data_IF_818253632732
#
_entry.id   IF_818253632732
#
_cell.length_a   1.000
_cell.length_b   1.000
_cell.length_c   1.000
_cell.angle_alpha   90.00
_cell.angle_beta   90.00
_cell.angle_gamma   90.00
#
_symmetry.space_group_name_H-M   'P 1'
#
loop_
_entity.id
_entity.type
_entity.pdbx_description
1 polymer ?
#
# COMPACT_ATOMS: atom_id res chain seq x y z
N UNK A 1 -3.44 -19.90 -12.54
CA UNK A 1 -4.73 -20.52 -13.29
C UNK A 1 -4.31 -19.56 -14.45
N UNK A 2 -5.06 -20.48 -15.69
CA UNK A 2 -5.63 -19.96 -16.65
C UNK A 2 -6.39 -18.57 -16.20
N UNK A 3 -6.02 -17.09 -17.26
CA UNK A 3 -7.37 -16.01 -17.34
C UNK A 3 -8.85 -16.33 -17.55
N UNK A 4 -9.12 -17.24 -18.56
CA UNK A 4 -10.00 -17.64 -19.30
C UNK A 4 -10.71 -18.60 -17.74
N UNK A 5 -10.52 -19.31 -17.62
CA UNK A 5 -10.87 -20.23 -15.80
C UNK A 5 -11.34 -19.68 -14.60
N UNK A 6 -10.43 -18.80 -14.72
CA UNK A 6 -10.76 -17.41 -13.73
C UNK A 6 -12.14 -16.72 -13.97
N UNK A 7 -11.77 -16.16 -14.93
CA UNK A 7 -13.08 -15.18 -15.78
C UNK A 7 -14.57 -16.37 -15.53
N UNK A 8 -14.51 -17.89 -15.85
CA UNK A 8 -15.52 -18.79 -16.09
C UNK A 8 -16.04 -18.93 -14.45
N UNK A 9 -15.10 -19.13 -13.10
CA UNK A 9 -15.37 -19.28 -12.05
C UNK A 9 -15.91 -17.94 -11.48
N UNK A 10 -15.59 -16.39 -11.98
CA UNK A 10 -16.16 -15.51 -11.34
C UNK A 10 -17.52 -15.28 -12.11
N UNK A 11 -17.63 -15.46 -13.39
CA UNK A 11 -18.96 -15.43 -14.03
C UNK A 11 -20.42 -16.06 -13.53
N UNK A 12 -19.73 -17.34 -12.48
CA UNK A 12 -20.89 -18.15 -12.12
C UNK A 12 -20.66 -18.19 -10.71
N UNK A 13 -19.93 -17.40 -10.21
CA UNK A 13 -19.94 -16.98 -8.32
C UNK A 13 -20.49 -15.70 -7.97
N UNK A 14 -20.24 -14.51 -9.06
CA UNK A 14 -20.31 -13.04 -8.72
C UNK A 14 -20.57 -12.55 -10.46
N UNK A 15 -21.66 -13.00 -11.58
CA UNK A 15 -21.55 -12.25 -12.75
C UNK A 15 -22.27 -10.75 -12.55
N UNK A 16 -22.29 -10.19 -11.69
CA UNK A 16 -22.21 -8.87 -11.70
C UNK A 16 -20.93 -8.06 -11.91
N UNK A 17 -19.91 -8.39 -10.93
CA UNK A 17 -18.71 -8.22 -11.48
C UNK A 17 -17.77 -7.84 -12.69
N UNK A 18 -18.14 -9.39 -13.35
CA UNK A 18 -17.64 -9.34 -14.57
C UNK A 18 -18.44 -8.44 -15.70
N UNK A 19 -19.70 -8.52 -15.17
CA UNK A 19 -20.28 -7.29 -16.09
C UNK A 19 -19.93 -5.85 -16.36
N UNK A 20 -19.97 -5.97 -14.92
CA UNK A 20 -19.58 -4.26 -14.84
C UNK A 20 -17.84 -4.08 -15.11
N UNK A 21 -16.88 -4.93 -15.24
CA UNK A 21 -15.60 -5.00 -15.55
C UNK A 21 -15.62 -5.24 -17.39
N UNK A 22 -16.37 -5.81 -17.61
CA UNK A 22 -16.50 -6.02 -19.20
C UNK A 22 -17.37 -4.68 -19.90
N UNK A 23 -18.12 -4.10 -19.08
CA UNK A 23 -18.49 -2.63 -19.70
C UNK A 23 -17.97 -1.28 -19.05
N UNK A 24 -17.07 -1.57 -18.19
CA UNK A 24 -15.90 -0.76 -18.00
C UNK A 24 -14.81 -0.61 -19.11
N UNK A 25 -14.26 -1.75 -19.34
CA UNK A 25 -13.11 -1.97 -20.66
C UNK A 25 -13.50 -1.81 -21.80
N UNK A 26 -15.14 -2.12 -22.50
CA UNK A 26 -15.72 -1.59 -23.43
C UNK A 26 -15.87 -0.51 -23.91
N UNK A 27 -15.98 0.58 -22.72
CA UNK A 27 -16.38 1.82 -22.64
C UNK A 27 -14.70 2.24 -22.51
N UNK A 28 -14.10 1.68 -22.47
CA UNK A 28 -12.19 2.32 -22.23
C UNK A 28 -11.90 3.14 -22.96
N UNK A 29 -11.23 4.53 -22.71
CA UNK A 29 -10.53 5.18 -23.67
C UNK A 29 -9.06 4.91 -23.59
N UNK A 30 -8.45 5.67 -24.87
CA UNK A 30 -6.89 5.23 -24.88
C UNK A 30 -6.40 6.65 -24.86
N UNK A 31 -5.38 6.81 -23.45
CA UNK A 31 -4.87 7.80 -23.12
C UNK A 31 -3.07 7.50 -23.25
N UNK A 32 -1.93 7.69 -24.32
CA UNK A 32 -0.95 7.50 -24.56
C UNK A 32 -0.55 6.31 -24.41
N UNK A 33 -0.03 5.89 -23.05
CA UNK A 33 0.30 4.88 -22.53
C UNK A 33 -0.53 4.08 -21.62
N UNK A 34 -1.95 4.69 -21.70
CA UNK A 34 -2.71 4.11 -20.20
C UNK A 34 -3.94 3.85 -21.52
N UNK A 35 -4.61 2.91 -20.69
CA UNK A 35 -5.84 2.28 -20.85
C UNK A 35 -7.10 3.15 -19.94
N UNK A 36 -7.62 3.87 -19.67
CA UNK A 36 -8.67 4.75 -19.01
C UNK A 36 -9.94 3.92 -18.85
N UNK A 37 -10.38 3.16 -17.89
CA UNK A 37 -11.46 2.29 -17.94
C UNK A 37 -12.59 3.41 -17.68
N UNK A 38 -13.98 3.13 -17.80
CA UNK A 38 -14.82 4.27 -17.37
C UNK A 38 -15.19 4.23 -15.70
N UNK A 39 -15.19 5.21 -15.17
CA UNK A 39 -14.90 5.23 -13.77
C UNK A 39 -16.36 4.87 -12.93
N UNK A 40 -17.68 6.05 -13.72
CA UNK A 40 -18.86 5.36 -13.24
C UNK A 40 -19.55 3.96 -12.92
N UNK A 41 -19.12 3.35 -14.41
CA UNK A 41 -18.69 1.63 -14.36
C UNK A 41 -18.80 0.63 -13.30
N UNK A 42 -17.19 1.32 -13.50
CA UNK A 42 -16.41 0.64 -12.48
C UNK A 42 -16.40 0.76 -10.81
N UNK A 43 -16.81 2.46 -10.48
CA UNK A 43 -17.45 2.40 -9.44
C UNK A 43 -18.71 1.43 -8.65
N UNK A 44 -19.82 1.32 -9.37
CA UNK A 44 -20.95 0.11 -9.46
C UNK A 44 -20.37 -1.19 -9.41
N UNK A 45 -19.24 -1.20 -9.41
CA UNK A 45 -18.73 -2.91 -9.25
C UNK A 45 -18.76 -2.94 -7.90
N UNK A 46 -19.39 -4.84 -7.34
CA UNK A 46 -19.22 -5.26 -6.08
C UNK A 46 -17.84 -5.07 -5.45
N UNK A 47 -17.49 -4.47 -4.87
CA UNK A 47 -16.04 -4.60 -3.71
C UNK A 47 -16.35 -5.70 -2.98
N UNK A 48 -15.41 -6.96 -4.23
CA UNK A 48 -15.29 -8.45 -2.86
C UNK A 48 -14.11 -9.29 -3.52
N UNK A 49 -13.25 -9.49 -2.84
CA UNK A 49 -12.09 -10.30 -3.47
C UNK A 49 -12.39 -11.64 -3.59
N UNK A 50 -11.44 -12.08 -4.65
CA UNK A 50 -11.57 -13.35 -5.40
C UNK A 50 -11.64 -14.61 -4.35
N UNK A 51 -11.21 -14.15 -2.80
CA UNK A 51 -11.20 -15.67 -2.31
C UNK A 51 -12.61 -15.69 -1.65
N UNK A 52 -13.17 -14.17 -1.26
CA UNK A 52 -14.96 -14.11 -0.96
C UNK A 52 -15.66 -14.72 -2.45
N UNK A 53 -15.45 -13.96 -3.30
CA UNK A 53 -16.15 -14.01 -4.51
C UNK A 53 -16.01 -15.42 -4.83
N UNK A 54 -15.23 -16.04 -4.72
CA UNK A 54 -14.46 -17.61 -5.98
C UNK A 54 -14.00 -18.44 -4.92
N UNK A 55 -12.85 -18.26 -4.25
CA UNK A 55 -11.92 -19.20 -3.48
C UNK A 55 -12.59 -20.18 -2.61
N UNK A 56 -13.49 -19.40 -1.50
CA UNK A 56 -14.42 -20.73 -0.51
C UNK A 56 -15.71 -20.90 -1.22
N UNK A 57 -15.62 -20.84 -2.31
CA UNK A 57 -17.06 -21.14 -3.16
C UNK A 57 -17.03 -22.70 -3.94
N UNK A 58 -15.80 -22.16 -4.95
CA UNK A 58 -15.12 -23.29 -6.05
C UNK A 58 -15.43 -24.66 -5.07
N UNK A 59 -15.25 -25.38 -5.98
CA UNK A 59 -14.78 -27.43 -6.23
C UNK A 59 -13.57 -27.28 -7.22
N UNK A 60 -13.10 -26.65 -7.64
CA UNK A 60 -12.08 -26.85 -8.53
C UNK A 60 -11.05 -25.84 -8.21
N UNK A 61 -10.37 -25.72 -6.77
CA UNK A 61 -9.00 -25.32 -6.14
C UNK A 61 -8.70 -26.65 -6.06
N UNK A 62 -7.41 -26.36 -6.52
CA UNK A 62 -6.17 -27.67 -5.87
C UNK A 62 -5.40 -27.00 -4.90
N UNK A 63 -4.89 -27.48 -4.05
CA UNK A 63 -3.69 -27.28 -2.91
C UNK A 63 -2.41 -27.93 -3.18
N UNK A 64 -1.45 -27.61 -3.33
CA UNK A 64 0.05 -28.15 -3.69
C UNK A 64 0.88 -27.15 -2.90
N UNK A 65 0.95 -28.18 -1.78
CA UNK A 65 1.92 -28.08 -0.84
C UNK A 65 3.29 -27.01 -1.08
N UNK A 66 4.06 -26.19 -0.53
CA UNK A 66 5.48 -25.80 -1.37
C UNK A 66 5.98 -25.61 0.27
N UNK A 67 7.19 -26.22 0.53
CA UNK A 67 8.11 -25.82 1.35
C UNK A 67 9.36 -24.98 0.48
N UNK A 68 8.93 -23.84 0.18
CA UNK A 68 10.24 -22.85 -0.24
C UNK A 68 10.40 -21.59 0.58
N UNK A 69 10.06 -21.28 2.30
CA UNK A 69 10.17 -20.42 3.13
C UNK A 69 9.49 -19.58 2.44
N UNK A 70 8.49 -19.69 1.66
CA UNK A 70 7.55 -18.28 1.32
C UNK A 70 6.57 -17.83 2.16
N UNK A 71 6.76 -16.30 2.09
CA UNK A 71 6.28 -15.22 3.11
C UNK A 71 5.57 -14.39 2.44
N UNK A 72 4.26 -13.99 2.51
CA UNK A 72 3.43 -13.13 1.75
C UNK A 72 4.16 -11.43 2.15
N UNK A 73 4.54 -11.18 3.09
CA UNK A 73 5.25 -9.92 3.55
C UNK A 73 4.11 -8.55 3.65
N UNK A 74 2.82 -9.49 4.31
CA UNK A 74 1.76 -8.86 4.36
C UNK A 74 1.63 -7.84 6.21
N UNK A 75 2.41 -7.97 6.40
CA UNK A 75 3.04 -7.18 7.73
C UNK A 75 4.06 -6.49 7.96
N UNK A 76 4.35 -5.50 8.87
CA UNK A 76 5.40 -5.04 9.24
C UNK A 76 6.21 -5.82 10.29
N UNK A 77 5.19 -6.67 11.00
CA UNK A 77 6.47 -8.09 11.96
C UNK A 77 6.55 -9.02 10.93
N UNK A 78 5.60 -9.53 9.80
CA UNK A 78 6.68 -10.25 8.58
C UNK A 78 8.10 -9.40 7.84
N UNK A 79 7.61 -8.37 7.26
CA UNK A 79 9.01 -7.70 7.22
C UNK A 79 10.05 -7.91 8.05
N UNK A 80 9.81 -7.84 9.47
CA UNK A 80 10.84 -8.05 10.01
C UNK A 80 11.59 -9.46 10.28
N UNK A 81 10.18 -10.54 9.85
CA UNK A 81 10.80 -11.78 10.23
C UNK A 81 11.92 -11.76 8.83
N UNK A 82 11.58 -11.43 7.87
CA UNK A 82 12.05 -12.31 6.75
C UNK A 82 13.26 -11.03 6.54
N UNK A 83 13.97 -9.93 7.43
CA UNK A 83 14.94 -9.11 6.99
C UNK A 83 16.14 -9.73 7.94
N UNK A 84 17.18 -9.67 7.83
CA UNK A 84 18.69 -9.36 8.88
C UNK A 84 18.43 -9.21 9.98
N UNK A 85 18.33 -9.10 10.73
CA UNK A 85 18.36 -8.99 12.31
C UNK A 85 19.81 -8.59 12.79
N UNK A 86 20.02 -7.87 13.97
CA UNK A 86 21.22 -7.66 14.42
C UNK A 86 21.27 -8.69 15.80
N UNK A 87 22.04 -8.74 16.52
CA UNK A 87 22.29 -9.93 18.02
C UNK A 87 21.42 -9.58 18.47
N UNK A 88 20.61 -8.31 19.05
CA UNK A 88 19.65 -8.15 19.76
C UNK A 88 18.02 -8.31 19.27
N UNK A 89 18.07 -8.91 17.49
CA UNK A 89 16.77 -9.48 17.01
C UNK A 89 16.05 -7.99 16.42
N UNK A 90 17.05 -6.93 16.74
CA UNK A 90 16.28 -5.88 15.74
C UNK A 90 16.63 -5.84 14.02
N UNK A 91 15.56 -5.12 13.73
CA UNK A 91 15.99 -4.68 12.17
C UNK A 91 15.82 -2.98 12.13
N UNK A 92 16.65 -2.72 11.77
CA UNK A 92 17.09 -1.33 11.19
C UNK A 92 16.93 -1.14 9.73
N UNK A 93 16.28 -0.06 9.33
CA UNK A 93 16.21 0.32 7.69
C UNK A 93 16.23 1.76 7.76
N UNK A 94 16.70 2.38 7.54
CA UNK A 94 17.35 3.96 6.87
C UNK A 94 17.39 3.78 5.55
N UNK A 95 16.24 5.19 4.91
CA UNK A 95 16.16 5.40 4.09
C UNK A 95 17.48 6.93 3.90
N UNK A 96 16.86 8.17 4.08
CA UNK A 96 17.02 9.35 3.93
C UNK A 96 17.50 10.02 5.12
N UNK A 97 16.77 9.04 6.22
CA UNK A 97 16.58 9.56 7.56
C UNK A 97 17.77 8.73 8.30
N UNK A 98 17.84 8.85 9.48
CA UNK A 98 19.27 8.27 10.51
C UNK A 98 18.00 7.53 11.59
N UNK A 99 18.76 6.38 12.56
CA UNK A 99 18.35 6.07 13.17
C UNK A 99 19.44 5.70 14.51
N UNK A 100 19.46 5.95 15.36
CA UNK A 100 20.09 5.84 16.87
C UNK A 100 19.07 5.18 17.94
N UNK A 101 19.69 3.89 17.45
CA UNK A 101 18.80 2.74 18.73
C UNK A 101 19.76 2.00 19.67
N UNK A 102 19.32 2.67 21.59
CA UNK A 102 19.95 2.36 22.64
C UNK A 102 18.93 1.13 23.28
N UNK A 103 19.97 0.19 23.48
CA UNK A 103 19.15 -0.92 24.34
C UNK A 103 17.88 -1.58 24.18
N UNK A 104 17.48 -1.33 22.59
CA UNK A 104 16.49 -1.98 21.91
C UNK A 104 16.80 -3.67 21.89
N UNK A 105 15.33 -4.20 22.36
CA UNK A 105 14.95 -5.64 21.51
C UNK A 105 14.59 -6.27 20.40
N UNK A 106 14.17 -7.43 19.69
CA UNK A 106 13.29 -7.66 18.87
C UNK A 106 12.30 -6.61 18.08
N UNK A 107 13.14 -5.33 18.12
CA UNK A 107 12.43 -4.12 17.29
C UNK A 107 12.62 -4.05 15.86
N UNK A 108 11.35 -3.29 15.04
CA UNK A 108 11.56 -3.17 13.69
C UNK A 108 11.86 -1.35 13.51
N UNK A 109 12.81 -0.40 12.91
CA UNK A 109 12.62 0.21 13.27
C UNK A 109 12.75 0.90 11.37
N UNK A 110 12.36 1.45 10.85
CA UNK A 110 12.32 2.51 9.72
C UNK A 110 12.37 3.72 9.70
N UNK A 111 13.33 4.74 9.64
CA UNK A 111 13.44 5.72 9.46
C UNK A 111 13.82 6.55 7.82
N UNK A 112 12.46 6.97 7.48
CA UNK A 112 12.52 7.61 5.39
C UNK A 112 13.41 9.06 5.61
N UNK A 113 12.89 9.72 6.64
CA UNK A 113 13.29 11.06 6.43
C UNK A 113 13.77 11.60 7.78
N UNK A 114 13.24 11.23 8.48
CA UNK A 114 13.69 12.10 9.87
C UNK A 114 14.88 11.07 11.17
N UNK A 115 15.21 11.81 11.94
CA UNK A 115 16.16 11.12 12.95
C UNK A 115 14.98 10.22 13.40
N UNK A 116 15.35 8.75 13.92
CA UNK A 116 14.47 8.43 15.00
C UNK A 116 15.34 8.57 15.79
N UNK A 117 15.46 8.10 17.40
CA UNK A 117 15.97 8.26 18.33
C UNK A 117 15.01 7.26 19.64
N UNK A 118 15.76 6.02 19.64
CA UNK A 118 14.78 5.19 20.71
C UNK A 118 15.80 4.25 21.38
N UNK A 119 15.06 4.14 22.82
CA UNK A 119 15.70 3.69 23.79
C UNK A 119 15.37 2.89 25.05
N UNK A 120 15.46 1.61 24.99
CA UNK A 120 14.43 0.57 25.72
C UNK A 120 13.52 0.08 25.28
N UNK A 121 13.39 0.17 24.39
CA UNK A 121 12.38 -0.79 23.40
C UNK A 121 12.06 -1.82 23.21
N UNK A 122 11.61 -2.95 23.65
CA UNK A 122 11.14 -4.30 23.16
C UNK A 122 9.83 -4.45 22.39
N UNK A 123 10.09 -5.46 21.44
CA UNK A 123 9.15 -5.92 20.58
C UNK A 123 7.36 -4.91 20.28
N UNK A 124 8.82 -3.63 19.75
CA UNK A 124 8.14 -2.95 18.88
C UNK A 124 8.23 -2.59 17.87
N UNK A 125 7.69 -2.12 16.79
CA UNK A 125 7.54 -1.86 15.29
C UNK A 125 7.92 0.06 15.32
N UNK A 126 8.35 0.46 14.96
CA UNK A 126 8.70 2.17 14.43
C UNK A 126 8.69 2.67 12.88
N UNK A 127 7.59 2.79 12.49
CA UNK A 127 8.10 3.12 11.21
C UNK A 127 7.66 4.76 11.03
N UNK A 128 8.42 5.43 10.35
CA UNK A 128 8.03 6.86 9.67
C UNK A 128 8.43 7.12 8.35
N UNK A 129 7.12 7.80 7.70
CA UNK A 129 6.57 7.96 6.17
C UNK A 129 7.14 9.43 6.21
N UNK A 130 6.62 9.92 4.85
CA UNK A 130 6.55 11.63 4.66
C UNK A 130 5.33 12.53 5.77
N UNK A 131 4.20 11.45 5.47
CA UNK A 131 3.03 12.29 6.16
C UNK A 131 2.85 11.43 7.86
N UNK A 132 3.32 10.32 8.05
CA UNK A 132 2.99 9.38 9.41
C UNK A 132 3.89 9.44 10.16
N UNK A 133 3.89 9.05 11.82
CA UNK A 133 4.73 8.01 12.18
C UNK A 133 3.62 7.27 12.97
N UNK A 134 4.09 6.09 12.99
CA UNK A 134 3.74 4.36 13.45
C UNK A 134 4.13 4.16 14.55
N UNK A 135 3.91 3.93 16.40
CA UNK A 135 4.61 3.14 16.93
C UNK A 135 3.56 2.03 17.21
N UNK A 136 3.98 0.42 17.17
CA UNK A 136 3.23 -0.18 17.72
C UNK A 136 3.64 -1.44 18.30
N UNK A 137 2.66 -2.25 18.84
CA UNK A 137 3.31 -3.58 19.58
C UNK A 137 3.28 -4.55 18.60
N UNK A 138 4.48 -5.18 18.39
CA UNK A 138 4.87 -6.01 17.00
C UNK A 138 3.77 -7.20 16.92
N UNK A 139 3.15 -7.48 17.92
CA UNK A 139 2.08 -8.52 17.71
C UNK A 139 1.17 -7.86 17.30
N UNK A 140 0.50 -6.88 17.33
CA UNK A 140 -0.47 -5.97 16.98
C UNK A 140 -0.39 -5.34 15.71
N UNK A 141 0.55 -5.07 14.95
CA UNK A 141 0.83 -4.27 13.71
C UNK A 141 -0.59 -4.31 13.11
N UNK A 142 -1.36 -5.30 12.72
CA UNK A 142 -2.49 -5.30 11.79
C UNK A 142 -3.75 -4.45 12.34
N UNK A 143 -3.75 -4.21 13.74
CA UNK A 143 -4.86 -3.26 14.33
C UNK A 143 -4.72 -1.77 13.22
N UNK A 144 -3.78 -1.90 12.30
CA UNK A 144 -3.48 -0.87 11.81
C UNK A 144 -4.44 -0.12 11.03
N UNK A 145 -4.94 -1.50 10.45
CA UNK A 145 -6.73 -1.31 9.70
C UNK A 145 -7.37 -0.55 10.37
N UNK A 146 -7.59 -0.69 11.40
CA UNK A 146 -8.62 -0.12 12.75
C UNK A 146 -8.06 1.51 12.56
N UNK A 147 -7.07 2.09 12.69
CA UNK A 147 -6.31 3.09 12.51
C UNK A 147 -7.23 3.88 11.37
N UNK A 148 -6.63 3.39 10.19
CA UNK A 148 -6.82 3.59 8.69
C UNK A 148 -8.65 3.82 8.80
N UNK A 149 -8.77 3.04 9.25
CA UNK A 149 -10.76 3.36 8.92
C UNK A 149 -11.24 4.57 9.78
N UNK A 150 -10.13 4.79 11.13
CA UNK A 150 -10.71 6.26 11.37
C UNK A 150 -10.38 7.39 10.51
N UNK A 151 -9.17 7.02 10.05
CA UNK A 151 -8.58 8.18 9.49
C UNK A 151 -9.98 8.55 8.33
N UNK A 152 -10.35 7.40 7.47
CA UNK A 152 -11.02 7.24 6.44
C UNK A 152 -12.43 8.00 6.71
N UNK A 153 -12.78 7.23 7.92
CA UNK A 153 -14.44 7.78 8.55
C UNK A 153 -14.03 9.75 8.70
N UNK A 154 -12.99 10.03 9.50
CA UNK A 154 -12.99 11.48 10.19
C UNK A 154 -12.49 12.60 8.27
N UNK A 155 -12.15 11.73 7.34
CA UNK A 155 -11.97 12.27 6.04
C UNK A 155 -10.18 12.78 5.90
N UNK A 156 -9.57 12.44 7.04
CA UNK A 156 -8.32 12.87 6.66
C UNK A 156 -7.41 12.18 5.30
N UNK A 157 -6.41 13.31 5.10
CA UNK A 157 -5.94 13.07 3.54
C UNK A 157 -4.31 11.94 3.91
N UNK A 158 -4.30 11.78 5.30
CA UNK A 158 -3.33 11.10 5.19
C UNK A 158 -3.68 9.51 4.51
N UNK A 159 -4.89 8.96 4.68
CA UNK A 159 -5.17 7.79 4.04
C UNK A 159 -5.61 7.98 2.47
N UNK A 160 -5.75 8.96 1.96
CA UNK A 160 -6.19 9.16 0.73
C UNK A 160 -5.37 10.12 -0.31
N UNK A 161 -4.01 10.98 -0.20
CA UNK A 161 -3.39 11.36 -0.38
C UNK A 161 -1.86 11.44 0.19
N UNK A 162 -1.46 10.75 -1.22
CA UNK A 162 0.22 10.45 -0.64
C UNK A 162 0.86 11.90 -0.79
N UNK A 163 1.46 12.26 0.06
CA UNK A 163 2.27 13.53 0.36
C UNK A 163 3.46 14.05 -1.34
N UNK A 164 3.86 12.70 -1.80
CA UNK A 164 4.49 12.28 -2.55
C UNK A 164 3.48 11.85 -3.94
N UNK A 165 3.35 12.22 -4.72
CA UNK A 165 2.75 11.98 -6.10
C UNK A 165 3.43 12.27 -7.17
N UNK A 166 3.43 10.61 -7.60
CA UNK A 166 4.09 10.79 -9.31
C UNK A 166 3.10 11.31 -10.41
N UNK A 167 3.73 11.39 -11.52
CA UNK A 167 3.35 11.78 -12.77
C UNK A 167 4.42 11.49 -14.05
N UNK A 168 3.50 11.48 -15.46
CA UNK A 168 4.49 11.28 -16.54
C UNK A 168 5.51 12.05 -16.56
N UNK A 169 5.57 13.22 -16.32
CA UNK A 169 6.69 14.22 -16.03
C UNK A 169 7.28 14.59 -14.97
N UNK A 170 6.97 13.27 -14.04
CA UNK A 170 8.39 13.66 -12.94
C UNK A 170 7.56 13.61 -11.30
N UNK A 171 7.41 14.76 -10.62
CA UNK A 171 6.30 13.85 -9.88
C UNK A 171 6.29 15.35 -8.61
N UNK A 172 5.60 15.73 -7.56
CA UNK A 172 5.48 16.49 -6.59
C UNK A 172 5.18 16.55 -5.28
N UNK A 173 5.79 17.20 -4.18
CA UNK A 173 5.81 16.63 -3.12
C UNK A 173 5.23 17.69 -2.22
N UNK A 174 4.24 17.58 -1.54
CA UNK A 174 3.15 18.47 -0.83
C UNK A 174 4.12 19.13 0.27
N UNK A 175 4.29 20.45 0.22
CA UNK A 175 5.60 20.42 1.58
C UNK A 175 4.63 21.08 2.73
N UNK A 176 4.03 21.76 2.71
CA UNK A 176 3.08 22.53 3.57
C UNK A 176 1.05 22.95 2.61
N UNK A 177 0.92 23.51 3.58
CA UNK A 177 -0.66 23.37 3.23
C UNK A 177 -1.62 24.27 3.96
N UNK A 178 -2.38 25.16 3.93
CA UNK A 178 -3.03 26.07 4.45
C UNK A 178 -4.34 26.52 4.07
N UNK A 179 -5.47 28.16 4.70
CA UNK A 179 -6.38 27.99 4.10
C UNK A 179 -6.25 29.05 2.73
N UNK A 180 -5.03 29.23 2.34
CA UNK A 180 -4.40 30.23 1.44
C UNK A 180 -3.65 30.31 0.77
N UNK A 181 -3.35 29.04 1.16
CA UNK A 181 -1.51 28.74 0.22
C UNK A 181 -1.13 27.31 0.04
N UNK A 182 -0.73 26.94 -0.64
CA UNK A 182 0.03 25.66 -0.75
C UNK A 182 1.60 25.23 -1.50
N UNK A 183 2.47 24.57 -0.74
CA UNK A 183 4.12 24.93 -1.33
C UNK A 183 4.05 22.91 -1.68
N UNK A 184 4.23 23.31 -2.82
CA UNK A 184 4.99 22.11 -3.67
C UNK A 184 6.62 21.96 -4.06
N UNK A 185 6.86 21.26 -3.88
CA UNK A 185 8.78 20.89 -4.61
C UNK A 185 8.28 20.08 -5.79
N UNK A 186 8.05 20.38 -7.10
CA UNK A 186 7.90 19.87 -8.15
C UNK A 186 9.07 19.19 -8.77
N UNK A 187 9.35 18.46 -9.37
CA UNK A 187 10.39 18.07 -9.67
C UNK A 187 10.22 17.23 -11.42
N UNK A 188 10.84 17.73 -12.26
CA UNK A 188 10.77 17.72 -13.64
C UNK A 188 11.52 16.40 -14.28
N UNK A 189 11.77 15.65 -14.74
CA UNK A 189 12.24 14.45 -15.21
C UNK A 189 13.06 15.55 -16.78
N UNK A 190 14.19 15.11 -17.21
CA UNK A 190 14.63 15.53 -18.12
C UNK A 190 13.76 15.17 -19.55
N UNK A 191 13.59 16.54 -20.39
CA UNK A 191 12.82 16.86 -21.63
C UNK A 191 11.63 16.38 -21.00
N UNK A 192 10.98 16.11 -19.94
CA UNK A 192 8.95 16.30 -19.76
C UNK A 192 8.82 17.77 -19.82
N UNK A 193 7.90 17.99 -19.31
CA UNK A 193 6.79 19.24 -19.66
C UNK A 193 6.16 18.94 -18.64
N UNK A 194 5.46 20.47 -17.94
CA UNK A 194 4.19 20.23 -17.17
C UNK A 194 3.23 20.71 -17.85
N UNK A 195 1.69 20.13 -18.02
CA UNK A 195 0.91 20.92 -18.42
C UNK A 195 0.32 22.11 -17.71
N UNK A 196 0.30 23.02 -18.47
CA UNK A 196 -0.53 24.65 -17.83
C UNK A 196 -1.64 24.09 -17.15
N UNK A 197 -1.54 24.53 -15.88
CA UNK A 197 -3.57 24.40 -14.97
C UNK A 197 -3.86 25.29 -14.83
#
# INVERSE_FOLDING_TARGET
FKAARYIEELKKFNPEMVACCEQSIAAATRDLDFTRIQADTFEACPDDSIDYAVMEKTKDAVIVPLDAQWNDVGSWSALWEVSEQDSAGNVIKKGKGDIIALDNNNCYIQAEHKLIATIGLKDVVVVETDDAIMVADKNRVQDVKTIVNQLKKDKRSECSLHRKVYRPWGYYDSIDSGERFQVKRIVVNPGAQLSLQ
#
